data_IF_292202202080
#
_entry.id   IF_292202202080
#
_cell.length_a   1.000
_cell.length_b   1.000
_cell.length_c   1.000
_cell.angle_alpha   90.00
_cell.angle_beta   90.00
_cell.angle_gamma   90.00
#
_symmetry.space_group_name_H-M   'P 1'
#
loop_
_entity.id
_entity.type
_entity.pdbx_description
1 polymer ?
#
# COMPACT_ATOMS: atom_id res chain seq x y z
N UNK A 1 9.24 -1.90 -0.75
CA UNK A 1 8.70 -2.12 0.71
C UNK A 1 9.57 -1.15 1.11
N UNK A 2 9.67 0.14 1.84
CA UNK A 2 9.96 1.16 2.80
C UNK A 2 9.49 1.22 3.72
N UNK A 3 10.55 1.53 4.24
CA UNK A 3 10.45 1.29 5.89
C UNK A 3 11.15 1.97 6.92
N UNK A 4 10.89 2.33 8.33
CA UNK A 4 11.82 2.67 8.84
C UNK A 4 11.16 3.11 10.39
N UNK A 5 11.70 2.75 11.24
CA UNK A 5 11.51 3.20 12.85
C UNK A 5 10.70 4.34 13.30
N UNK A 6 11.53 5.48 12.18
CA UNK A 6 11.10 6.83 12.60
C UNK A 6 9.73 7.41 12.11
N UNK A 7 8.92 7.45 12.76
CA UNK A 7 7.47 8.63 12.37
C UNK A 7 8.36 9.54 11.62
N UNK A 8 7.71 11.00 10.49
CA UNK A 8 8.59 11.54 9.81
C UNK A 8 9.43 11.80 9.33
N UNK A 9 9.71 10.38 9.02
CA UNK A 9 11.51 10.07 8.21
C UNK A 9 11.39 10.41 6.56
N UNK A 10 10.40 10.66 6.54
CA UNK A 10 10.03 10.82 4.68
C UNK A 10 9.14 10.12 3.92
N UNK A 11 9.37 7.99 4.72
CA UNK A 11 8.43 7.43 3.76
C UNK A 11 7.82 7.35 2.51
N UNK A 12 6.78 8.07 3.39
CA UNK A 12 5.32 8.75 2.55
C UNK A 12 5.90 9.44 1.18
N UNK A 13 6.74 10.08 1.89
CA UNK A 13 7.05 11.53 0.78
C UNK A 13 7.73 10.81 -0.58
N UNK A 14 9.00 9.48 -0.11
CA UNK A 14 9.71 8.58 -0.80
C UNK A 14 8.35 8.25 -1.81
N UNK A 15 7.45 7.53 -1.63
CA UNK A 15 6.27 6.70 -1.86
C UNK A 15 6.22 7.81 -3.30
N UNK A 16 5.54 8.95 -2.55
CA UNK A 16 5.21 9.82 -3.54
C UNK A 16 5.44 10.52 -4.72
N UNK A 17 6.75 10.42 -4.39
CA UNK A 17 7.91 11.08 -5.38
C UNK A 17 7.94 10.03 -6.55
N UNK A 18 8.35 8.26 -6.06
CA UNK A 18 8.27 7.82 -7.28
C UNK A 18 6.96 7.97 -7.83
N UNK A 19 5.60 7.71 -7.62
CA UNK A 19 4.61 7.94 -8.00
C UNK A 19 4.47 8.65 -9.17
N UNK A 20 5.01 10.60 -8.72
CA UNK A 20 5.20 11.39 -9.31
C UNK A 20 6.10 11.32 -10.87
N UNK A 21 6.84 10.55 -10.32
CA UNK A 21 7.97 10.55 -11.14
C UNK A 21 7.62 9.32 -12.55
N UNK A 22 6.75 8.29 -11.94
CA UNK A 22 6.10 7.62 -12.75
C UNK A 22 5.02 8.10 -13.69
N UNK A 23 3.85 8.58 -13.17
CA UNK A 23 3.12 9.84 -13.72
C UNK A 23 3.93 10.42 -15.27
N UNK A 24 4.69 11.32 -14.46
CA UNK A 24 5.52 12.52 -15.08
C UNK A 24 5.91 11.32 -17.06
N UNK A 25 6.31 9.63 -16.53
CA UNK A 25 7.15 8.96 -17.48
C UNK A 25 6.00 8.60 -18.63
N UNK A 26 4.54 8.36 -18.03
CA UNK A 26 3.22 8.21 -18.70
C UNK A 26 2.51 9.06 -19.58
N UNK A 27 2.33 10.17 -18.96
CA UNK A 27 1.92 11.12 -19.16
C UNK A 27 1.54 11.64 -20.75
N UNK A 28 2.79 11.57 -21.57
CA UNK A 28 2.83 11.75 -23.09
C UNK A 28 2.74 10.28 -24.08
N UNK A 29 2.21 9.32 -23.26
CA UNK A 29 2.37 8.20 -24.04
C UNK A 29 0.54 7.33 -23.67
N UNK A 30 0.00 7.72 -22.72
CA UNK A 30 -1.11 6.98 -22.09
C UNK A 30 -2.07 7.66 -22.07
N UNK A 31 -3.35 7.69 -21.81
CA UNK A 31 -4.97 8.09 -20.92
C UNK A 31 -4.26 8.08 -19.54
N UNK A 32 -4.47 8.47 -18.73
CA UNK A 32 -4.03 8.46 -17.37
C UNK A 32 -5.34 7.71 -16.41
N UNK A 33 -6.13 7.28 -17.03
CA UNK A 33 -7.10 5.99 -16.16
C UNK A 33 -6.56 4.45 -15.68
N UNK A 34 -6.70 4.92 -14.54
CA UNK A 34 -6.43 3.81 -13.58
C UNK A 34 -5.00 3.57 -13.59
N UNK A 35 -4.28 4.16 -13.67
CA UNK A 35 -2.93 4.15 -14.26
C UNK A 35 -1.96 4.07 -12.09
N UNK A 36 -2.60 4.63 -11.58
CA UNK A 36 -2.40 5.01 -9.90
C UNK A 36 -2.95 5.78 -9.04
N UNK A 37 -3.10 4.78 -7.65
CA UNK A 37 -3.83 5.37 -6.99
C UNK A 37 -2.70 5.24 -5.26
N UNK A 38 -3.63 6.12 -4.63
CA UNK A 38 -2.70 6.15 -3.02
C UNK A 38 -3.58 6.03 -2.73
N UNK A 39 -3.51 4.97 -0.99
CA UNK A 39 -3.88 4.41 -0.35
C UNK A 39 -3.24 4.53 1.16
N UNK A 40 -3.94 5.26 1.97
CA UNK A 40 -3.78 5.28 3.42
C UNK A 40 -4.35 4.27 3.95
N UNK A 41 -3.69 2.97 4.66
CA UNK A 41 -4.34 1.46 4.48
C UNK A 41 -5.04 1.75 5.99
N UNK A 42 -5.13 2.60 7.22
CA UNK A 42 -5.96 2.52 8.24
C UNK A 42 -7.08 2.87 7.70
N UNK A 43 -7.29 4.18 7.35
CA UNK A 43 -8.70 4.91 6.58
C UNK A 43 -9.43 3.97 5.60
N UNK A 44 -8.63 3.64 4.72
CA UNK A 44 -9.33 2.70 3.81
C UNK A 44 -9.66 1.12 4.30
N UNK A 45 -9.35 0.67 5.47
CA UNK A 45 -9.94 -0.26 5.93
C UNK A 45 -10.83 0.10 6.74
N UNK A 46 -11.34 1.28 7.54
CA UNK A 46 -12.48 1.85 8.31
C UNK A 46 -13.55 1.73 7.19
N UNK A 47 -12.94 2.78 5.93
CA UNK A 47 -13.81 2.72 4.84
C UNK A 47 -14.60 1.39 4.50
N UNK A 48 -13.29 0.41 4.07
CA UNK A 48 -14.20 -0.29 3.76
C UNK A 48 -14.73 -1.71 4.82
N UNK A 49 -15.00 -1.62 6.00
CA UNK A 49 -15.64 -1.84 6.72
C UNK A 49 -16.96 -1.63 6.69
N UNK A 50 -17.04 0.04 6.81
CA UNK A 50 -18.52 0.82 6.78
C UNK A 50 -19.26 0.67 5.44
N UNK A 51 -18.71 -0.15 4.70
CA UNK A 51 -19.63 -0.17 3.51
C UNK A 51 -19.24 -1.45 2.84
N UNK A 52 -18.94 -2.40 3.38
CA UNK A 52 -18.96 -3.47 3.26
C UNK A 52 -20.25 -4.67 3.13
N UNK A 53 -21.23 -3.85 4.25
CA UNK A 53 -22.51 -4.48 4.05
C UNK A 53 -23.62 -3.47 3.51
N UNK A 54 -23.28 -2.23 2.80
CA UNK A 54 -24.04 -1.32 2.19
C UNK A 54 -24.14 -1.84 0.23
N UNK A 55 -22.95 -2.69 -0.04
CA UNK A 55 -22.95 -2.85 -1.72
C UNK A 55 -22.99 -1.29 -2.22
N UNK A 56 -22.27 -0.68 -1.66
CA UNK A 56 -22.36 0.54 -2.52
C UNK A 56 -21.54 0.37 -3.71
N UNK A 57 -22.03 0.15 -5.26
CA UNK A 57 -21.37 0.41 -6.45
C UNK A 57 -20.36 1.31 -6.66
N UNK A 58 -20.16 2.28 -6.19
CA UNK A 58 -18.72 3.61 -6.20
C UNK A 58 -17.84 3.00 -5.15
N UNK A 59 -18.10 2.83 -4.17
CA UNK A 59 -17.15 1.85 -3.10
C UNK A 59 -16.45 0.34 -4.14
N UNK A 60 -17.45 0.03 -4.78
CA UNK A 60 -16.82 -1.46 -5.51
C UNK A 60 -15.79 -0.86 -6.44
N UNK A 61 -15.86 -0.12 -7.41
CA UNK A 61 -15.20 0.84 -8.26
C UNK A 61 -13.83 0.99 -7.48
N UNK A 62 -13.76 1.16 -6.53
CA UNK A 62 -12.22 2.10 -5.98
C UNK A 62 -12.22 0.39 -5.68
N UNK A 63 -12.94 -0.33 -5.26
CA UNK A 63 -11.65 -1.38 -4.95
C UNK A 63 -11.39 -2.19 -6.62
N UNK A 64 -12.20 -2.70 -7.36
CA UNK A 64 -11.68 -2.52 -8.52
C UNK A 64 -10.22 -2.18 -8.75
N UNK A 65 -10.46 -0.73 -8.81
CA UNK A 65 -9.25 -0.09 -9.19
C UNK A 65 -8.02 0.07 -8.64
N UNK A 66 -7.97 -0.52 -7.38
CA UNK A 66 -7.20 -0.52 -6.26
C UNK A 66 -6.63 -1.95 -6.74
N UNK A 67 -7.22 -3.15 -7.29
CA UNK A 67 -6.82 -4.13 -7.26
C UNK A 67 -6.12 -3.94 -8.87
N UNK A 68 -6.47 -3.25 -9.84
CA UNK A 68 -5.87 -3.17 -11.35
C UNK A 68 -5.23 -2.13 -11.53
N UNK A 69 -5.17 -1.10 -10.75
CA UNK A 69 -4.12 0.20 -11.51
C UNK A 69 -2.75 -0.41 -11.28
N UNK A 70 -2.26 0.22 -12.14
CA UNK A 70 -0.82 -0.33 -12.72
C UNK A 70 0.42 0.30 -11.43
N UNK A 71 0.07 1.30 -10.64
CA UNK A 71 0.98 1.32 -9.33
C UNK A 71 0.16 1.74 -7.95
N UNK A 72 0.22 0.86 -7.11
CA UNK A 72 -0.47 1.21 -6.18
C UNK A 72 0.22 1.99 -5.00
N UNK A 73 0.15 2.88 -4.63
CA UNK A 73 0.86 3.13 -2.67
C UNK A 73 -0.35 2.23 -1.90
N UNK A 74 0.04 1.43 -0.75
CA UNK A 74 -0.37 1.09 0.21
C UNK A 74 0.61 1.51 1.53
N UNK A 75 0.16 2.57 2.16
CA UNK A 75 0.65 3.60 2.81
C UNK A 75 0.34 3.48 4.57
N UNK A 76 1.64 3.48 5.43
CA UNK A 76 1.44 2.81 6.70
C UNK A 76 1.20 1.43 7.00
N UNK A 77 1.25 0.57 6.21
CA UNK A 77 1.04 -0.29 6.22
C UNK A 77 1.15 -1.65 7.87
N UNK A 78 0.59 -2.16 9.14
CA UNK A 78 0.78 -2.67 10.04
C UNK A 78 0.83 -1.59 11.04
N UNK A 79 -0.03 -0.16 10.47
CA UNK A 79 -0.35 0.58 11.90
C UNK A 79 -1.82 0.19 12.66
N UNK A 80 -2.56 -0.60 11.64
CA UNK A 80 -4.02 -1.04 11.97
C UNK A 80 -3.57 -2.49 13.08
N UNK A 81 -4.85 -2.47 13.85
CA UNK A 81 -5.50 -3.62 14.35
C UNK A 81 -5.78 -4.54 13.62
N UNK A 82 -5.08 -6.07 13.11
CA UNK A 82 -5.26 -7.09 12.19
C UNK A 82 -5.97 -7.67 13.05
N UNK A 83 -7.47 -8.06 12.43
CA UNK A 83 -8.54 -9.05 12.81
C UNK A 83 -8.49 -9.81 11.56
N UNK A 84 -8.73 -11.30 11.66
CA UNK A 84 -9.32 -11.87 10.35
C UNK A 84 -9.50 -11.34 9.37
N UNK A 85 -10.69 -10.20 9.86
CA UNK A 85 -11.29 -10.09 8.40
C UNK A 85 -10.50 -8.83 7.87
N UNK A 86 -9.48 -7.96 8.39
CA UNK A 86 -8.60 -7.23 7.76
C UNK A 86 -7.70 -8.01 7.18
N UNK A 87 -7.03 -8.70 7.69
CA UNK A 87 -5.94 -9.78 7.10
C UNK A 87 -6.89 -10.88 5.63
N UNK A 88 -7.95 -11.08 5.75
CA UNK A 88 -8.75 -11.49 4.57
C UNK A 88 -8.50 -10.61 3.20
N UNK A 89 -9.00 -9.56 3.72
CA UNK A 89 -8.80 -8.80 3.00
C UNK A 89 -7.97 -7.73 2.06
N UNK A 90 -7.18 -7.95 3.19
CA UNK A 90 -5.60 -7.42 2.44
C UNK A 90 -5.11 -8.85 1.59
N UNK A 91 -5.16 -9.61 2.09
CA UNK A 91 -4.48 -10.86 1.08
C UNK A 91 -5.26 -11.02 -0.07
N UNK A 92 -6.76 -10.93 -0.68
CA UNK A 92 -7.12 -10.54 -1.49
C UNK A 92 -6.50 -9.32 -2.25
N UNK A 93 -6.47 -8.40 -2.23
CA UNK A 93 -5.72 -6.86 -2.29
C UNK A 93 -4.33 -7.45 -3.02
N UNK A 94 -3.20 -7.80 -1.92
CA UNK A 94 -2.08 -8.52 -2.58
C UNK A 94 -2.22 -9.24 -3.52
N UNK A 95 -2.58 -10.47 -3.20
CA UNK A 95 -2.46 -11.96 -4.15
C UNK A 95 -3.01 -11.35 -5.50
N UNK A 96 -4.14 -10.49 -5.83
CA UNK A 96 -4.25 -10.03 -6.62
C UNK A 96 -3.64 -9.29 -7.75
N UNK A 97 -2.95 -8.81 -7.38
CA UNK A 97 -1.92 -7.45 -7.66
C UNK A 97 -0.39 -8.13 -8.06
N UNK A 98 -0.23 -8.94 -6.82
CA UNK A 98 0.74 -10.17 -7.18
C UNK A 98 1.30 -10.94 -8.55
N UNK A 99 -0.26 -11.26 -8.75
CA UNK A 99 -0.39 -12.93 -9.44
C UNK A 99 -0.55 -12.05 -10.91
N UNK A 100 -1.07 -10.80 -10.91
CA UNK A 100 -1.43 -10.21 -12.40
C UNK A 100 0.06 -8.54 -12.22
N UNK A 101 1.47 -8.87 -11.64
CA UNK A 101 2.68 -8.10 -11.66
C UNK A 101 2.31 -6.77 -11.49
N UNK A 102 1.21 -6.72 -11.11
CA UNK A 102 1.09 -5.10 -10.25
C UNK A 102 1.87 -4.12 -9.45
N UNK A 103 2.55 -3.09 -9.88
CA UNK A 103 3.50 -2.70 -8.94
C UNK A 103 2.60 -1.48 -7.65
N UNK A 104 3.58 -2.25 -6.73
CA UNK A 104 2.82 -1.88 -5.57
C UNK A 104 3.95 -1.29 -4.51
N UNK A 105 4.06 0.06 -3.85
CA UNK A 105 4.77 0.49 -2.80
C UNK A 105 3.89 0.55 -1.70
N UNK A 106 5.16 -0.66 -0.50
CA UNK A 106 4.19 -0.57 0.92
C UNK A 106 5.19 0.26 1.40
N UNK A 107 4.26 1.06 2.06
CA UNK A 107 5.43 2.44 3.46
C UNK A 107 5.28 1.59 5.14
N UNK A 108 5.95 1.70 5.84
CA UNK A 108 5.76 1.11 7.13
C UNK A 108 7.10 1.70 8.12
N UNK A 109 6.55 1.22 9.33
CA UNK A 109 7.10 1.76 10.03
C UNK A 109 7.48 0.05 11.29
N UNK A 110 7.24 -0.93 10.39
CA UNK A 110 8.16 -2.33 10.94
C UNK A 110 8.86 -2.52 10.12
N UNK A 111 9.97 -3.21 10.93
CA UNK A 111 11.02 -4.01 9.91
C UNK A 111 10.25 -5.41 9.16
N UNK A 112 11.28 -6.10 8.31
CA UNK A 112 10.77 -6.95 7.55
C UNK A 112 10.63 -8.44 8.76
N UNK A 113 10.84 -8.26 9.64
CA UNK A 113 10.87 -9.58 10.92
C UNK A 113 9.22 -9.01 11.15
N UNK A 114 9.20 -7.83 11.85
CA UNK A 114 8.05 -7.24 12.32
C UNK A 114 6.31 -7.35 11.51
N UNK A 115 6.84 -7.13 9.82
CA UNK A 115 5.71 -7.13 9.67
C UNK A 115 5.55 -8.21 9.78
N UNK A 116 6.14 -9.83 9.31
CA UNK A 116 5.51 -11.14 9.59
C UNK A 116 4.86 -11.43 10.95
N UNK A 117 5.73 -10.82 11.72
CA UNK A 117 5.11 -10.90 13.32
C UNK A 117 3.52 -10.44 13.80
N UNK A 118 3.57 -9.28 13.10
CA UNK A 118 2.16 -8.48 13.00
C UNK A 118 0.98 -9.00 11.99
N UNK A 119 1.59 -8.91 10.87
CA UNK A 119 0.32 -9.60 9.92
C UNK A 119 0.27 -10.59 9.23
N UNK A 120 1.60 -11.91 9.75
CA UNK A 120 1.95 -13.29 9.81
C UNK A 120 2.82 -13.23 8.14
N UNK A 121 2.93 -14.67 8.27
CA UNK A 121 3.88 -14.93 7.39
C UNK A 121 3.17 -15.01 5.86
N UNK A 122 1.76 -15.52 5.78
CA UNK A 122 0.81 -15.57 4.30
C UNK A 122 0.86 -13.75 3.56
N UNK A 123 0.58 -12.67 4.68
CA UNK A 123 0.80 -11.56 3.71
C UNK A 123 2.79 -11.34 3.76
N UNK A 124 3.21 -11.04 4.73
CA UNK A 124 4.25 -10.56 5.07
C UNK A 124 5.06 -11.65 3.70
N UNK A 125 5.36 -12.47 3.37
CA UNK A 125 5.94 -13.46 2.59
C UNK A 125 5.54 -12.80 0.96
N UNK A 126 4.19 -12.09 0.90
CA UNK A 126 4.34 -12.06 -1.00
C UNK A 126 4.19 -10.63 -0.53
N UNK A 127 4.67 -9.57 0.44
CA UNK A 127 4.86 -8.20 0.34
C UNK A 127 6.57 -8.19 -0.22
N UNK A 128 7.07 -9.34 1.12
CA UNK A 128 8.25 -8.91 0.57
C UNK A 128 9.71 -9.66 -0.22
N UNK A 129 8.57 -10.99 -0.56
CA UNK A 129 9.26 -11.52 -1.75
C UNK A 129 8.99 -10.95 -3.35
N UNK A 130 7.92 -9.96 -3.38
CA UNK A 130 7.52 -8.82 -4.56
C UNK A 130 8.16 -8.01 -4.41
N UNK A 131 9.13 -7.50 -2.94
CA UNK A 131 9.42 -5.95 -3.36
C UNK A 131 11.03 -6.20 -3.22
N UNK A 132 11.38 -5.08 -3.74
CA UNK A 132 12.76 -4.75 -2.78
C UNK A 132 12.62 -4.15 -1.80
N UNK A 133 13.09 -3.98 -0.46
CA UNK A 133 13.26 -3.65 0.98
C UNK A 133 14.08 -2.44 1.31
N UNK A 134 13.64 -1.54 1.37
CA UNK A 134 14.48 -0.32 1.21
C UNK A 134 14.00 0.10 3.01
N UNK A 135 15.21 0.42 3.56
CA UNK A 135 15.90 0.97 5.05
C UNK A 135 15.50 2.95 5.50
N UNK A 136 15.09 3.30 5.27
CA UNK A 136 14.61 4.58 5.95
C UNK A 136 15.57 4.78 7.72
N UNK A 137 16.82 5.40 7.54
CA UNK A 137 17.19 5.18 8.92
C UNK A 137 17.34 7.13 9.60
N UNK A 138 16.89 7.85 8.41
CA UNK A 138 16.81 9.50 9.02
C UNK A 138 16.09 9.35 10.25
N UNK A 139 15.71 10.50 10.69
CA UNK A 139 15.24 10.93 12.09
C UNK A 139 14.19 11.48 11.19
N UNK A 140 13.70 11.96 12.66
CA UNK A 140 11.75 13.37 12.22
C UNK A 140 12.62 13.98 11.07
N UNK A 141 11.66 14.31 10.02
CA UNK A 141 12.52 15.64 9.08
C UNK A 141 11.30 17.15 9.53
N UNK A 142 9.91 16.49 9.96
CA UNK A 142 8.92 17.82 10.55
C UNK A 142 8.94 18.59 10.92
N UNK A 143 10.12 18.82 11.72
CA UNK A 143 10.70 20.02 12.16
C UNK A 143 11.56 20.85 11.79
N UNK A 144 12.32 21.03 10.49
CA UNK A 144 13.35 21.27 9.91
C UNK A 144 12.76 22.31 9.13
#
# INVERSE_FOLDING_TARGET
YIWGKSTGNGKTSWACKIMSYFFRKIAFNTGLENEGLYIFLPTFLEDLRDNYDNKDPEFDEILRMIKTCRLLIIDDIGAERVTDWVRERMVSIINTRVSNNLTTIYTSNLSPEELRSELGDRIASRVLGSSQVVEITSGDRRGL
#
